data_IF_883489242767
#
_entry.id   IF_883489242767
#
_cell.length_a   1.000
_cell.length_b   1.000
_cell.length_c   1.000
_cell.angle_alpha   90.00
_cell.angle_beta   90.00
_cell.angle_gamma   90.00
#
_symmetry.space_group_name_H-M   'P 1'
#
loop_
_entity.id
_entity.type
_entity.pdbx_description
1 polymer ?
#
# COMPACT_ATOMS: atom_id res chain seq x y z
N UNK A 1 5.45 -11.16 13.36
CA UNK A 1 4.94 -10.18 13.82
C UNK A 1 4.39 -9.71 12.78
N UNK A 2 3.59 -8.32 13.09
CA UNK A 2 2.92 -7.79 12.16
C UNK A 2 3.80 -6.53 11.83
N UNK A 3 3.04 -6.36 10.30
CA UNK A 3 3.74 -5.19 9.81
C UNK A 3 2.80 -4.16 9.20
N UNK A 4 3.31 -2.76 9.34
CA UNK A 4 2.54 -1.47 8.55
C UNK A 4 3.33 -1.52 7.24
N UNK A 5 2.77 -1.22 6.20
CA UNK A 5 3.33 -0.85 4.95
C UNK A 5 2.88 0.31 4.48
N UNK A 6 3.61 0.89 3.97
CA UNK A 6 2.57 2.41 3.48
C UNK A 6 3.47 2.65 1.83
N UNK A 7 2.00 2.80 0.67
CA UNK A 7 1.87 3.15 -0.13
C UNK A 7 2.23 4.42 -0.88
N UNK A 8 3.28 4.68 -1.44
CA UNK A 8 3.78 6.18 -2.12
C UNK A 8 2.83 6.62 -3.45
N UNK A 9 1.87 7.51 -3.07
CA UNK A 9 0.76 7.99 -4.74
C UNK A 9 1.07 9.36 -4.39
N UNK A 10 2.30 10.36 -5.29
CA UNK A 10 2.66 11.04 -6.05
C UNK A 10 1.80 12.07 -6.19
N UNK A 11 1.79 13.07 -5.25
CA UNK A 11 0.01 14.03 -5.32
C UNK A 11 -1.25 13.41 -4.89
N UNK A 12 -1.28 12.29 -4.56
CA UNK A 12 -2.44 12.53 -4.43
C UNK A 12 -3.47 11.69 -5.10
N UNK A 13 -2.77 11.84 -6.57
CA UNK A 13 -3.41 11.39 -7.55
C UNK A 13 -3.34 9.48 -8.33
N UNK A 14 -4.40 9.02 -8.23
CA UNK A 14 -4.83 7.52 -8.57
C UNK A 14 -5.56 7.50 -9.27
N UNK A 15 -5.21 6.12 -10.33
CA UNK A 15 -6.40 5.65 -11.34
C UNK A 15 -7.70 4.62 -10.68
N UNK A 16 -8.29 4.52 -11.48
CA UNK A 16 -9.45 3.47 -10.99
C UNK A 16 -8.58 1.82 -10.50
N UNK A 17 -8.20 1.64 -11.53
CA UNK A 17 -7.42 0.52 -11.82
C UNK A 17 -6.27 0.77 -10.15
N UNK A 18 -5.66 1.21 -9.67
CA UNK A 18 -5.00 1.36 -8.69
C UNK A 18 -5.86 1.55 -7.60
N UNK A 19 -6.86 1.86 -7.60
CA UNK A 19 -7.67 2.34 -6.24
C UNK A 19 -8.37 0.91 -6.23
N UNK A 20 -8.57 0.35 -7.29
CA UNK A 20 -9.25 -1.23 -6.82
C UNK A 20 -8.13 -1.95 -5.91
N UNK A 21 -7.64 -2.22 -6.93
CA UNK A 21 -6.37 -3.21 -6.72
C UNK A 21 -5.66 -2.58 -4.89
N UNK A 22 -5.76 -1.50 -3.98
CA UNK A 22 -5.71 -1.06 -3.34
C UNK A 22 -6.92 -1.20 -2.25
N UNK A 23 -7.86 -1.08 -2.67
CA UNK A 23 -8.91 -1.69 -1.87
C UNK A 23 -9.28 -3.25 -1.79
N UNK A 24 -8.70 -4.16 -2.88
CA UNK A 24 -8.51 -5.72 -2.70
C UNK A 24 -8.01 -6.34 -1.88
N UNK A 25 -6.35 -5.73 -1.70
CA UNK A 25 -5.07 -5.57 -0.59
C UNK A 25 -5.80 -5.28 0.65
N UNK A 26 -6.82 -4.17 0.56
CA UNK A 26 -6.94 -3.95 1.90
C UNK A 26 -8.00 -5.39 2.81
N UNK A 27 -8.92 -5.30 1.85
CA UNK A 27 -9.70 -6.55 2.24
C UNK A 27 -9.05 -7.46 2.50
N UNK A 28 -8.16 -8.02 1.83
CA UNK A 28 -7.84 -9.65 1.67
C UNK A 28 -6.57 -9.72 3.19
N UNK A 29 -5.91 -8.30 3.45
CA UNK A 29 -4.44 -8.37 3.66
C UNK A 29 -4.39 -7.95 4.85
N UNK A 30 -5.37 -6.43 5.28
CA UNK A 30 -5.37 -5.48 6.12
C UNK A 30 -7.10 -5.17 7.01
N UNK A 31 -7.25 -6.25 7.10
CA UNK A 31 -8.84 -6.66 7.71
C UNK A 31 -9.98 -5.21 7.25
N UNK A 32 -9.70 -5.35 5.97
CA UNK A 32 -10.93 -4.14 5.19
C UNK A 32 -10.34 -2.70 5.74
N UNK A 33 -9.68 -2.56 6.12
CA UNK A 33 -9.15 -0.98 6.73
C UNK A 33 -7.64 -0.51 5.77
N UNK A 34 -8.30 0.61 5.35
CA UNK A 34 -6.96 1.43 4.50
C UNK A 34 -7.23 2.75 5.39
N UNK A 35 -5.50 3.27 6.05
CA UNK A 35 -5.62 4.44 6.75
C UNK A 35 -4.74 5.60 5.47
N UNK A 36 -5.80 6.84 5.24
CA UNK A 36 -5.59 7.54 4.37
C UNK A 36 -4.32 8.53 5.20
N UNK A 37 -3.14 8.87 4.90
CA UNK A 37 -1.79 9.96 5.61
C UNK A 37 -2.32 11.22 5.32
N UNK A 38 -1.51 12.18 6.16
CA UNK A 38 -1.21 13.22 5.94
C UNK A 38 -0.76 13.74 5.33
N UNK A 39 0.13 12.98 4.40
CA UNK A 39 0.90 13.15 2.95
C UNK A 39 0.26 12.27 1.61
N UNK A 40 -0.94 12.29 1.83
CA UNK A 40 -1.54 11.73 0.36
C UNK A 40 -1.42 10.52 0.40
N UNK A 41 -1.02 10.01 0.66
CA UNK A 41 -0.85 8.48 1.04
C UNK A 41 -1.55 7.21 1.96
N UNK A 42 -1.51 5.78 1.48
CA UNK A 42 -2.35 5.51 2.14
C UNK A 42 -1.60 4.44 2.84
N UNK A 43 -1.47 3.45 4.31
CA UNK A 43 -1.32 2.53 5.11
C UNK A 43 -1.88 1.25 5.34
N UNK A 44 -1.25 0.34 5.14
CA UNK A 44 -1.93 -0.93 5.32
C UNK A 44 -1.40 -1.43 6.90
N UNK A 45 -2.40 -1.81 7.61
CA UNK A 45 -2.20 -1.90 8.93
C UNK A 45 -2.24 -4.02 9.13
N UNK A 46 -1.08 -4.98 10.42
CA UNK A 46 -1.75 -6.05 10.59
C UNK A 46 -0.74 -7.01 9.78
N UNK A 47 -0.02 -6.78 8.64
CA UNK A 47 0.06 -7.64 7.48
C UNK A 47 0.76 -8.55 8.04
N UNK A 48 1.28 -9.74 7.28
CA UNK A 48 2.18 -11.04 7.80
C UNK A 48 2.99 -11.05 7.20
N UNK A 49 3.97 -11.50 7.39
CA UNK A 49 5.09 -11.02 6.39
C UNK A 49 5.25 -12.53 5.17
N UNK A 50 4.31 -13.21 4.82
CA UNK A 50 4.22 -14.23 3.71
C UNK A 50 3.45 -13.68 2.88
N UNK A 51 2.69 -12.59 3.01
CA UNK A 51 2.01 -11.11 2.52
C UNK A 51 2.59 -10.57 1.67
N UNK A 52 4.02 -10.71 2.13
CA UNK A 52 4.19 -8.65 1.31
C UNK A 52 4.51 -9.24 0.17
N UNK A 53 5.34 -10.00 -0.33
CA UNK A 53 5.49 -10.56 -1.53
C UNK A 53 4.87 -10.20 -3.10
N UNK A 54 3.28 -10.78 -2.46
CA UNK A 54 2.08 -10.57 -3.03
C UNK A 54 1.77 -9.26 -3.33
N UNK A 55 1.49 -8.61 -2.02
CA UNK A 55 1.15 -7.44 -1.84
C UNK A 55 2.14 -6.70 -2.93
N UNK A 56 3.40 -6.61 -3.02
CA UNK A 56 4.28 -6.00 -3.63
C UNK A 56 4.37 -6.21 -4.89
N UNK A 57 3.83 -7.79 -5.73
CA UNK A 57 3.81 -8.11 -7.14
C UNK A 57 2.15 -7.18 -7.99
N UNK A 58 1.29 -7.33 -6.70
CA UNK A 58 0.00 -6.37 -7.31
C UNK A 58 0.14 -5.08 -7.16
N UNK A 59 1.06 -4.45 -6.28
CA UNK A 59 1.46 -2.36 -6.34
C UNK A 59 2.07 -3.07 -7.81
N UNK A 60 3.09 -3.63 -8.12
CA UNK A 60 3.66 -3.33 -9.22
C UNK A 60 3.06 -3.82 -10.31
N UNK A 61 2.01 -4.34 -10.62
CA UNK A 61 1.45 -4.54 -11.47
C UNK A 61 0.78 -3.45 -12.00
N UNK A 62 -0.11 -2.56 -11.14
CA UNK A 62 -0.56 -1.22 -11.37
C UNK A 62 0.50 0.34 -11.46
N UNK A 63 1.61 0.43 -11.20
CA UNK A 63 2.70 0.92 -11.24
C UNK A 63 2.54 1.76 -9.70
N UNK A 64 2.57 1.50 -8.84
CA UNK A 64 2.46 1.77 -7.36
C UNK A 64 3.74 1.19 -6.44
N UNK A 65 4.40 1.80 -5.82
CA UNK A 65 5.20 1.39 -5.20
C UNK A 65 5.36 1.95 -3.43
N UNK A 66 5.94 1.00 -2.48
CA UNK A 66 6.39 1.29 -1.58
C UNK A 66 7.85 1.92 -1.06
N UNK A 67 8.91 1.80 -2.06
CA UNK A 67 10.14 2.48 -2.22
C UNK A 67 10.05 3.98 -2.03
N UNK A 68 10.88 4.01 -0.78
CA UNK A 68 10.86 5.79 -0.05
C UNK A 68 9.63 5.85 0.60
N UNK A 69 8.91 5.27 0.96
CA UNK A 69 7.62 5.30 1.63
C UNK A 69 7.92 5.81 3.55
N UNK A 70 9.07 5.22 3.70
CA UNK A 70 9.43 5.36 4.98
C UNK A 70 11.26 5.10 4.58
N UNK A 71 11.68 5.57 6.17
CA UNK A 71 13.49 5.75 5.66
C UNK A 71 14.17 7.05 5.55
N UNK A 72 15.03 7.46 5.51
CA UNK A 72 15.63 9.19 4.99
C UNK A 72 15.88 8.99 4.06
N UNK A 73 15.27 8.37 2.84
CA UNK A 73 15.23 8.18 1.36
C UNK A 73 13.38 9.26 0.75
N UNK A 74 14.11 9.61 -0.70
CA UNK A 74 13.30 10.53 -1.17
C UNK A 74 12.59 9.39 -2.09
#
# INVERSE_FOLDING_TARGET
GNFMLRVKIPAGFLSSEQAATIAAISTECSNGILHLTSRGSFEFHWLKHHQLDDIFDRLAKVGLTTRGACGGAV
#
